data_IF_981276778287
#
_entry.id   IF_981276778287
#
_cell.length_a   1.000
_cell.length_b   1.000
_cell.length_c   1.000
_cell.angle_alpha   90.00
_cell.angle_beta   90.00
_cell.angle_gamma   90.00
#
_symmetry.space_group_name_H-M   'P 1'
#
loop_
_entity.id
_entity.type
_entity.pdbx_description
1 polymer ?
#
# COMPACT_ATOMS: atom_id res chain seq x y z
N UNK A 1 -6.05 9.90 20.42
CA UNK A 1 -4.93 9.29 20.77
C UNK A 1 -4.55 7.96 20.12
N UNK A 2 -3.10 8.04 19.95
CA UNK A 2 -2.54 7.19 18.72
C UNK A 2 -3.12 5.89 19.20
N UNK A 3 -2.32 4.94 18.57
CA UNK A 3 -2.81 3.70 18.40
C UNK A 3 -1.26 3.02 17.87
N UNK A 4 -1.23 1.39 18.19
CA UNK A 4 0.23 1.20 17.59
C UNK A 4 -0.05 -0.35 17.07
N UNK A 5 0.37 -0.74 15.91
CA UNK A 5 -0.01 -1.85 15.69
C UNK A 5 2.03 -2.42 16.01
N UNK A 6 1.62 -3.50 15.78
CA UNK A 6 2.81 -5.04 16.44
C UNK A 6 3.05 -5.46 15.18
N UNK A 7 4.10 -5.48 14.36
CA UNK A 7 4.40 -6.74 13.49
C UNK A 7 5.89 -7.25 13.91
N UNK A 8 5.82 -8.56 13.70
CA UNK A 8 6.54 -9.18 14.00
C UNK A 8 7.74 -9.56 12.29
N UNK A 9 8.84 -9.23 12.14
CA UNK A 9 9.51 -9.34 11.22
C UNK A 9 10.02 -10.83 11.15
N UNK A 10 9.64 -11.94 10.54
CA UNK A 10 10.49 -12.86 10.52
C UNK A 10 11.82 -12.91 10.13
N UNK A 11 12.83 -13.84 10.87
CA UNK A 11 14.02 -14.23 10.58
C UNK A 11 14.10 -13.98 8.75
N UNK A 12 13.72 -14.97 7.91
CA UNK A 12 13.40 -14.77 6.71
C UNK A 12 13.41 -14.01 6.18
N UNK A 13 12.94 -12.57 6.59
CA UNK A 13 13.24 -11.37 6.44
C UNK A 13 13.88 -10.56 6.41
N UNK A 14 15.01 -10.74 7.53
CA UNK A 14 15.50 -9.78 8.68
C UNK A 14 16.22 -8.45 7.78
N UNK A 15 17.08 -9.23 6.31
CA UNK A 15 17.48 -7.96 5.19
C UNK A 15 16.73 -6.86 5.13
N UNK A 16 15.56 -7.14 5.31
CA UNK A 16 14.09 -5.90 4.91
C UNK A 16 13.88 -5.09 5.92
N UNK A 17 14.28 -5.46 7.21
CA UNK A 17 13.70 -4.82 8.22
C UNK A 17 13.73 -3.41 8.31
N UNK A 18 15.09 -2.81 7.97
CA UNK A 18 14.70 -1.12 7.92
C UNK A 18 13.79 -0.50 6.80
N UNK A 19 14.10 -1.48 5.64
CA UNK A 19 12.75 -1.12 4.46
C UNK A 19 12.03 -1.27 4.93
N UNK A 20 11.38 -2.00 5.26
CA UNK A 20 9.80 -2.12 6.03
C UNK A 20 9.66 -1.11 6.60
N UNK A 21 10.51 -0.98 7.48
CA UNK A 21 10.26 0.10 8.85
C UNK A 21 10.20 1.65 8.01
N UNK A 22 10.89 2.02 7.29
CA UNK A 22 10.99 3.26 6.48
C UNK A 22 9.78 2.94 5.49
N UNK A 23 9.69 2.29 4.89
CA UNK A 23 8.32 2.22 3.80
C UNK A 23 6.88 2.61 4.42
N UNK A 24 6.81 1.44 5.84
CA UNK A 24 5.74 1.65 5.95
C UNK A 24 5.62 2.91 7.08
N UNK A 25 6.30 3.65 7.89
CA UNK A 25 5.93 4.70 8.38
C UNK A 25 6.05 6.13 7.36
N UNK A 26 6.58 5.92 5.85
CA UNK A 26 6.40 7.12 4.85
C UNK A 26 4.72 6.70 4.57
N UNK A 27 4.16 5.71 4.46
CA UNK A 27 3.00 5.39 4.15
C UNK A 27 2.04 6.21 4.91
N UNK A 28 2.10 5.76 6.23
CA UNK A 28 1.66 6.07 7.46
C UNK A 28 1.62 7.74 7.01
N UNK A 29 3.01 8.51 7.06
CA UNK A 29 3.17 9.73 7.50
C UNK A 29 2.05 10.50 6.64
N UNK A 30 2.52 9.95 4.81
CA UNK A 30 1.34 10.40 4.04
C UNK A 30 0.01 10.50 3.80
N UNK A 31 -0.76 9.12 4.71
CA UNK A 31 -1.97 8.87 5.16
C UNK A 31 -2.69 9.79 6.00
N UNK A 32 -1.77 10.30 7.23
CA UNK A 32 -1.80 11.31 7.59
C UNK A 32 -2.30 13.00 6.91
N UNK A 33 -1.20 13.03 6.55
CA UNK A 33 -1.34 14.35 6.05
C UNK A 33 -2.24 14.80 5.15
N UNK A 34 -2.88 13.54 4.71
CA UNK A 34 -4.47 13.54 3.84
C UNK A 34 -5.71 12.80 4.56
N UNK A 35 -5.59 13.09 5.86
CA UNK A 35 -6.61 12.31 6.60
C UNK A 35 -7.63 13.11 6.82
N UNK A 36 -7.92 14.53 6.57
CA UNK A 36 -9.08 15.31 6.06
C UNK A 36 -9.79 15.06 5.05
N UNK A 37 -9.51 14.69 4.19
CA UNK A 37 -10.36 14.00 3.01
C UNK A 37 -11.17 12.86 3.65
N UNK A 38 -12.48 12.32 3.04
CA UNK A 38 -13.28 11.95 3.64
C UNK A 38 -12.58 9.94 3.43
N UNK A 39 -13.20 9.70 4.14
CA UNK A 39 -12.78 8.11 4.04
C UNK A 39 -13.29 7.33 2.80
N UNK A 40 -12.53 6.65 2.11
CA UNK A 40 -13.00 6.06 0.54
C UNK A 40 -14.42 4.85 0.61
N UNK A 41 -15.11 4.90 -0.31
CA UNK A 41 -15.96 3.76 -0.33
C UNK A 41 -15.88 2.84 -1.50
N UNK A 42 -16.22 2.14 -1.89
CA UNK A 42 -16.57 1.39 -3.27
C UNK A 42 -16.61 2.00 -4.30
N UNK A 43 -17.88 3.36 -4.02
CA UNK A 43 -17.77 4.29 -5.16
C UNK A 43 -16.99 4.91 -5.60
N UNK A 44 -15.45 5.10 -4.95
CA UNK A 44 -14.32 5.91 -5.29
C UNK A 44 -13.31 4.98 -5.90
N UNK A 45 -13.37 3.45 -6.19
CA UNK A 45 -12.54 2.63 -6.56
C UNK A 45 -12.09 3.08 -7.91
N UNK A 46 -12.92 3.72 -8.80
CA UNK A 46 -12.44 3.93 -10.35
C UNK A 46 -11.46 5.06 -10.12
N UNK A 47 -11.92 6.04 -8.78
CA UNK A 47 -10.96 6.93 -8.94
C UNK A 47 -9.56 6.98 -8.70
N UNK A 48 -9.64 5.69 -7.54
CA UNK A 48 -8.48 5.30 -6.82
C UNK A 48 -7.47 4.60 -7.82
N UNK A 49 -8.52 3.89 -8.84
CA UNK A 49 -7.21 2.90 -9.76
C UNK A 49 -6.65 3.73 -10.43
N UNK A 50 -7.40 5.12 -11.34
CA UNK A 50 -6.95 6.12 -11.61
C UNK A 50 -5.37 6.94 -11.35
N UNK A 51 -5.93 7.23 -9.93
CA UNK A 51 -4.67 7.99 -9.34
C UNK A 51 -3.76 6.98 -9.29
N UNK A 52 -3.82 5.71 -8.69
CA UNK A 52 -2.86 4.80 -8.92
C UNK A 52 -1.91 4.28 -10.08
N UNK A 53 -3.04 4.56 -11.22
CA UNK A 53 -2.26 4.31 -12.99
C UNK A 53 -1.53 5.63 -12.94
N UNK A 54 -1.65 6.56 -12.51
CA UNK A 54 -1.10 7.68 -12.55
C UNK A 54 0.39 7.56 -11.66
N UNK A 55 0.43 7.27 -10.32
CA UNK A 55 1.53 7.10 -9.82
C UNK A 55 2.86 6.34 -10.60
N UNK A 56 2.10 4.73 -11.40
CA UNK A 56 2.93 3.91 -11.57
C UNK A 56 3.52 4.66 -13.18
N UNK A 57 2.64 5.40 -13.76
CA UNK A 57 3.16 6.33 -14.89
C UNK A 57 4.22 7.06 -14.66
N UNK A 58 4.12 7.64 -13.67
CA UNK A 58 5.43 8.23 -13.04
C UNK A 58 6.10 7.70 -12.84
N UNK A 59 6.29 6.70 -12.29
CA UNK A 59 7.32 5.86 -11.65
C UNK A 59 8.01 5.43 -12.94
N UNK A 60 7.53 5.12 -14.19
CA UNK A 60 7.85 4.11 -14.99
C UNK A 60 8.57 5.33 -16.02
N UNK A 61 8.14 6.54 -15.89
CA UNK A 61 8.82 7.21 -16.48
C UNK A 61 10.38 8.07 -15.64
N UNK A 62 10.55 7.49 -14.85
CA UNK A 62 11.74 8.00 -14.23
C UNK A 62 12.55 6.50 -14.21
N UNK A 63 11.70 5.50 -14.30
CA UNK A 63 12.93 4.44 -14.88
C UNK A 63 13.43 4.87 -16.40
N UNK A 64 12.37 5.10 -17.30
CA UNK A 64 13.01 5.03 -18.39
C UNK A 64 14.31 6.76 -18.50
N UNK A 65 14.03 7.48 -17.62
CA UNK A 65 15.30 8.35 -17.52
C UNK A 65 16.27 8.10 -16.49
N UNK A 66 16.21 6.88 -16.31
CA UNK A 66 17.25 6.61 -15.15
C UNK A 66 17.55 7.17 -13.92
N UNK A 67 16.17 7.86 -13.67
CA UNK A 67 16.36 8.56 -12.54
C UNK A 67 16.01 7.59 -11.07
N UNK A 68 17.08 7.36 -10.37
CA UNK A 68 16.82 6.76 -9.30
C UNK A 68 17.22 7.46 -7.80
N UNK A 69 16.45 8.21 -7.59
CA UNK A 69 16.47 9.39 -6.75
C UNK A 69 15.00 8.92 -5.51
N UNK A 70 15.30 9.95 -4.57
CA UNK A 70 14.58 10.05 -4.11
C UNK A 70 12.52 10.11 -4.13
N UNK A 71 12.29 10.83 -5.35
CA UNK A 71 11.25 10.85 -5.82
C UNK A 71 10.64 9.65 -6.27
N UNK A 72 11.86 8.35 -6.92
CA UNK A 72 11.66 6.94 -7.39
C UNK A 72 10.89 6.43 -6.07
N UNK A 73 11.44 6.76 -5.04
CA UNK A 73 10.99 5.94 -3.58
C UNK A 73 9.46 6.40 -3.48
N UNK A 74 9.54 7.87 -3.31
CA UNK A 74 8.09 8.23 -2.94
C UNK A 74 7.08 8.08 -3.57
N UNK A 75 7.56 7.72 -5.12
CA UNK A 75 6.16 7.03 -6.50
C UNK A 75 5.56 6.22 -5.71
N UNK A 76 6.67 4.52 -5.47
CA UNK A 76 6.28 3.69 -5.09
C UNK A 76 5.29 4.05 -3.51
N UNK A 77 6.00 4.36 -2.68
CA UNK A 77 4.84 4.67 -1.69
C UNK A 77 3.69 5.04 -2.05
N UNK A 78 3.02 5.86 -2.91
CA UNK A 78 1.99 6.89 -3.09
C UNK A 78 1.42 5.21 -3.30
N UNK A 79 2.16 4.59 -4.56
CA UNK A 79 1.46 3.54 -5.27
C UNK A 79 0.94 2.73 -4.64
N UNK A 80 1.34 2.14 -2.81
CA UNK A 80 1.36 1.38 -1.89
C UNK A 80 0.00 2.09 -1.18
N UNK A 81 -0.28 4.01 -1.63
CA UNK A 81 -1.49 3.82 -0.38
C UNK A 81 -2.63 4.19 -1.24
N UNK A 82 -2.33 4.35 -2.39
CA UNK A 82 -3.77 4.18 -3.08
C UNK A 82 -3.99 2.77 -3.27
N UNK A 83 -2.80 1.50 -3.39
CA UNK A 83 -3.42 0.48 -2.95
C UNK A 83 -4.48 0.16 -1.57
N UNK A 84 -3.45 0.62 -0.76
CA UNK A 84 -4.29 0.50 0.68
C UNK A 84 -5.31 1.06 0.37
N UNK A 85 -6.14 2.59 0.24
CA UNK A 85 -6.98 3.09 0.14
C UNK A 85 -8.27 2.34 -0.40
N UNK A 86 -7.76 1.41 -1.40
CA UNK A 86 -8.52 0.46 -1.93
C UNK A 86 -9.06 -0.43 -1.37
N UNK A 87 -7.94 -1.22 -0.59
CA UNK A 87 -8.20 -2.33 0.44
C UNK A 87 -9.22 -1.93 1.32
N UNK A 88 -8.86 -0.58 1.80
CA UNK A 88 -9.37 -0.39 2.96
C UNK A 88 -11.14 0.07 2.61
N UNK A 89 -11.64 0.57 1.45
CA UNK A 89 -12.75 1.14 1.26
C UNK A 89 -13.34 -0.60 1.11
N UNK A 90 -12.89 -1.45 0.57
CA UNK A 90 -13.41 -2.75 0.00
C UNK A 90 -13.44 -3.71 1.68
N UNK A 91 -13.06 -3.66 1.86
CA UNK A 91 -13.21 -4.26 3.90
C UNK A 91 -14.21 -3.05 4.36
N UNK A 92 -14.38 -2.04 4.54
CA UNK A 92 -15.32 -1.30 5.20
C UNK A 92 -16.82 -1.50 4.18
N UNK A 93 -16.68 -1.81 3.31
CA UNK A 93 -17.94 -2.23 2.48
C UNK A 93 -18.42 -3.70 3.13
N UNK A 94 -17.45 -4.57 3.88
CA UNK A 94 -17.86 -5.74 4.34
C UNK A 94 -16.95 -6.91 3.78
N UNK A 95 -16.11 -6.67 2.59
CA UNK A 95 -15.37 -8.04 2.04
C UNK A 95 -14.62 -8.47 3.21
N UNK A 96 -15.03 -9.45 3.54
CA UNK A 96 -13.76 -10.06 4.41
C UNK A 96 -12.40 -10.48 4.02
N UNK A 97 -11.41 -10.63 5.05
CA UNK A 97 -10.41 -10.86 5.27
C UNK A 97 -9.84 -12.39 5.45
N UNK A 98 -9.97 -12.75 4.44
CA UNK A 98 -9.20 -13.91 4.25
C UNK A 98 -10.48 -14.84 5.25
N UNK A 99 -11.76 -14.69 5.01
CA UNK A 99 -12.89 -14.95 5.58
C UNK A 99 -13.35 -16.60 4.78
N UNK A 100 -13.03 -16.90 4.08
CA UNK A 100 -13.45 -18.06 3.81
C UNK A 100 -12.86 -18.45 2.86
N UNK A 101 -12.18 -18.28 2.89
CA UNK A 101 -11.31 -18.94 2.67
C UNK A 101 -11.35 -20.27 2.57
N UNK A 102 -11.44 -20.50 2.30
CA UNK A 102 -11.29 -21.95 2.02
C UNK A 102 -10.40 -21.89 1.09
N UNK A 103 -10.06 -21.95 1.05
CA UNK A 103 -9.01 -21.74 0.59
C UNK A 103 -8.25 -20.95 -0.07
N UNK A 104 -7.74 -20.99 -0.12
CA UNK A 104 -7.32 -20.16 -0.23
C UNK A 104 -6.16 -20.45 0.03
N UNK A 105 -5.83 -21.26 -0.32
CA UNK A 105 -4.24 -21.74 -0.10
C UNK A 105 -4.13 -21.22 0.03
N UNK A 106 -3.13 -20.65 0.32
CA UNK A 106 -2.80 -20.16 0.62
C UNK A 106 -2.03 -20.14 -0.13
N UNK A 107 -1.78 -20.49 -0.13
CA UNK A 107 -1.10 -20.48 -0.76
C UNK A 107 -0.73 -20.03 -1.49
N UNK A 108 -1.17 -19.59 -1.50
CA UNK A 108 -0.69 -18.86 -2.98
C UNK A 108 -0.11 -18.14 -2.75
N UNK A 109 -0.30 -17.31 -1.87
CA UNK A 109 0.03 -16.60 -1.39
C UNK A 109 1.26 -16.28 -1.55
N UNK A 110 1.95 -16.95 -1.48
CA UNK A 110 3.42 -17.19 -1.28
C UNK A 110 4.45 -17.13 -2.38
N UNK A 111 3.42 -16.32 -3.24
CA UNK A 111 4.21 -16.39 -4.27
C UNK A 111 5.07 -15.26 -4.43
N UNK A 112 5.54 -14.46 -4.21
CA UNK A 112 5.94 -13.22 -4.38
C UNK A 112 7.40 -13.67 -4.80
#
# INVERSE_FOLDING_TARGET
>A
MPTNILVQVPDSLREYHDYLHHFFLGMIYKLDKNSHKKTPTTADLPQIMDLLRGEIKEFEDQLAADKFDENALIELMDQANFAFLAYAALRMQGVKHGGNSKSHPQSEGSRL
#
